data_IF_682103675515
#
_entry.id   IF_682103675515
#
_cell.length_a   1.000
_cell.length_b   1.000
_cell.length_c   1.000
_cell.angle_alpha   90.00
_cell.angle_beta   90.00
_cell.angle_gamma   90.00
#
_symmetry.space_group_name_H-M   'P 1'
#
loop_
_entity.id
_entity.type
_entity.pdbx_description
1 polymer ?
#
# COMPACT_ATOMS: atom_id res chain seq x y z
N UNK A 1 5.54 -6.44 -5.61
CA UNK A 1 4.22 -6.29 -6.05
C UNK A 1 4.17 -4.88 -5.52
N UNK A 2 2.87 -4.21 -5.99
CA UNK A 2 2.58 -2.97 -5.76
C UNK A 2 0.89 -2.95 -6.44
N UNK A 3 0.43 -1.18 -6.45
CA UNK A 3 -1.23 -1.18 -6.53
C UNK A 3 -0.77 0.39 -7.14
N UNK A 4 -1.70 0.62 -7.83
CA UNK A 4 -2.07 1.67 -8.69
C UNK A 4 -3.72 2.01 -8.14
N UNK A 5 -4.10 2.67 -8.33
CA UNK A 5 -5.10 4.21 -7.21
C UNK A 5 -5.09 5.73 -7.90
N UNK A 6 -6.46 5.75 -7.65
CA UNK A 6 -6.67 7.61 -7.62
C UNK A 6 -6.62 7.76 -6.42
N UNK A 7 -5.64 8.53 -5.80
CA UNK A 7 -5.48 9.10 -4.56
C UNK A 7 -5.68 10.27 -4.22
N UNK A 8 -6.01 10.75 -3.16
CA UNK A 8 -6.27 12.05 -2.99
C UNK A 8 -5.30 12.34 -1.62
N UNK A 9 -4.17 12.81 -1.93
CA UNK A 9 -3.31 13.14 -0.90
C UNK A 9 -4.38 13.82 0.85
N UNK A 10 -3.14 13.82 1.34
CA UNK A 10 -3.34 14.88 2.93
C UNK A 10 -3.46 16.28 2.17
N UNK A 11 -2.72 16.59 1.41
CA UNK A 11 -3.02 18.09 1.03
C UNK A 11 -3.76 18.64 0.20
N UNK A 12 -4.76 17.84 -0.26
CA UNK A 12 -5.83 17.95 -1.16
C UNK A 12 -5.47 17.98 -3.07
N UNK A 13 -4.27 17.21 -2.95
CA UNK A 13 -3.96 17.09 -4.30
C UNK A 13 -4.70 15.55 -4.84
N UNK A 14 -5.08 15.48 -6.22
CA UNK A 14 -6.06 14.24 -6.39
C UNK A 14 -4.58 13.57 -7.10
N UNK A 15 -4.36 12.45 -7.23
CA UNK A 15 -3.08 11.73 -7.40
C UNK A 15 -3.31 10.81 -8.91
N UNK A 16 -4.09 10.58 -10.04
CA UNK A 16 -4.60 10.21 -10.75
C UNK A 16 -4.24 8.34 -10.83
N UNK A 17 -2.46 7.82 -10.46
CA UNK A 17 -2.34 7.14 -11.01
C UNK A 17 -1.68 6.64 -9.79
N UNK A 18 -1.60 7.13 -8.74
CA UNK A 18 -0.87 6.76 -7.64
C UNK A 18 -0.29 5.61 -7.23
N UNK A 19 0.90 4.89 -7.29
CA UNK A 19 1.83 4.00 -7.13
C UNK A 19 2.13 3.88 -5.31
N UNK A 20 1.21 2.79 -4.70
CA UNK A 20 1.25 2.37 -3.35
C UNK A 20 2.33 0.79 -3.30
N UNK A 21 3.07 1.13 -2.55
CA UNK A 21 3.86 -0.28 -2.54
C UNK A 21 4.45 -0.58 -1.06
N UNK A 22 4.46 -1.42 -0.36
CA UNK A 22 4.32 -1.92 0.89
C UNK A 22 6.24 -1.39 1.04
N UNK A 23 6.83 -0.53 1.83
CA UNK A 23 7.77 0.08 2.43
C UNK A 23 7.97 -0.28 3.72
N UNK A 24 7.34 -0.62 4.86
CA UNK A 24 7.92 -1.19 5.88
C UNK A 24 6.49 -2.18 6.14
N UNK A 25 7.24 -3.14 7.26
CA UNK A 25 5.95 -4.38 7.44
C UNK A 25 6.78 -4.90 8.71
N UNK A 26 5.82 -4.18 9.96
CA UNK A 26 6.48 -4.59 11.32
C UNK A 26 4.94 -5.37 11.87
N UNK A 27 5.41 -6.14 13.19
CA UNK A 27 4.42 -6.55 13.89
C UNK A 27 4.83 -7.61 14.80
N UNK A 28 3.18 -8.47 14.80
CA UNK A 28 3.87 -10.02 15.77
C UNK A 28 2.89 -11.04 15.21
N UNK A 29 2.47 -12.30 16.09
CA UNK A 29 1.64 -12.69 15.19
C UNK A 29 0.61 -12.19 15.10
N UNK A 30 -0.24 -11.72 16.71
CA UNK A 30 -1.64 -11.19 16.33
C UNK A 30 -1.83 -10.17 15.42
N UNK A 31 -1.21 -9.15 15.39
CA UNK A 31 -1.34 -7.66 14.28
C UNK A 31 0.03 -7.34 13.85
N UNK A 32 -0.28 -7.10 12.78
CA UNK A 32 1.02 -6.92 11.70
C UNK A 32 0.44 -5.11 11.41
N UNK A 33 1.18 -4.27 10.87
CA UNK A 33 1.00 -2.95 10.46
C UNK A 33 1.78 -3.24 9.64
N UNK A 34 1.22 -2.25 8.18
CA UNK A 34 2.16 -2.37 6.60
C UNK A 34 1.65 -0.96 6.63
N UNK A 35 3.27 -0.40 6.38
CA UNK A 35 3.47 1.03 6.14
C UNK A 35 3.63 1.06 4.29
N UNK A 36 2.77 1.53 3.53
CA UNK A 36 2.50 1.75 2.18
C UNK A 36 3.08 3.18 1.99
N UNK A 37 3.84 3.02 1.16
CA UNK A 37 4.36 4.81 0.71
C UNK A 37 3.71 4.36 -0.90
N UNK A 38 3.33 6.09 -0.68
CA UNK A 38 2.79 6.37 -2.57
C UNK A 38 3.36 7.74 -2.98
N UNK A 39 3.89 7.02 -4.33
CA UNK A 39 4.51 8.12 -5.42
C UNK A 39 3.58 8.27 -6.55
N UNK A 40 3.90 9.39 -6.72
CA UNK A 40 3.57 10.19 -7.99
C UNK A 40 3.29 8.67 -9.20
N UNK A 41 3.91 7.85 -9.64
CA UNK A 41 3.98 6.68 -10.24
C UNK A 41 5.33 6.06 -10.06
N UNK A 42 4.84 4.59 -11.01
CA UNK A 42 5.89 3.74 -11.04
C UNK A 42 7.21 4.08 -11.00
N UNK A 43 7.31 5.01 -11.98
CA UNK A 43 9.18 5.43 -12.44
C UNK A 43 9.49 6.16 -11.09
N UNK A 44 8.55 7.18 -10.34
CA UNK A 44 8.88 8.12 -9.22
C UNK A 44 9.61 7.05 -8.06
N UNK A 45 8.99 5.95 -8.09
CA UNK A 45 9.11 5.16 -6.73
C UNK A 45 10.69 4.21 -7.25
N UNK A 46 10.69 3.43 -8.70
CA UNK A 46 11.67 3.08 -8.97
C UNK A 46 12.95 3.95 -8.82
N UNK A 47 13.07 5.34 -9.02
CA UNK A 47 13.96 6.22 -9.39
C UNK A 47 14.65 6.39 -7.83
N UNK A 48 14.10 6.16 -6.89
CA UNK A 48 14.33 6.02 -5.50
C UNK A 48 14.17 7.79 -4.68
N UNK A 49 12.63 8.53 -5.91
CA UNK A 49 12.05 9.14 -5.14
C UNK A 49 11.55 9.39 -3.96
N UNK A 50 11.30 10.14 -2.93
CA UNK A 50 10.52 10.12 -1.75
C UNK A 50 9.04 9.53 -2.08
N UNK A 51 8.40 9.15 -1.14
CA UNK A 51 6.91 9.33 -1.13
C UNK A 51 6.56 10.54 -0.62
N UNK A 52 5.13 11.11 -1.71
CA UNK A 52 4.38 11.73 -1.32
C UNK A 52 3.77 11.87 0.19
N UNK A 53 3.03 10.74 0.30
CA UNK A 53 2.11 10.37 1.10
C UNK A 53 2.60 8.98 2.08
N UNK A 54 1.79 8.50 2.80
CA UNK A 54 1.96 6.96 3.90
C UNK A 54 0.77 6.37 4.11
N UNK A 55 0.30 5.39 4.11
CA UNK A 55 -0.87 4.86 4.57
C UNK A 55 -0.50 3.98 5.18
N UNK A 56 -1.03 3.77 6.47
CA UNK A 56 -0.51 2.43 7.67
C UNK A 56 -1.79 1.81 7.64
N UNK A 57 -1.33 0.39 7.59
CA UNK A 57 -2.93 -0.61 7.30
C UNK A 57 -2.09 -1.40 8.37
N UNK A 58 -2.99 -1.71 9.30
CA UNK A 58 -3.23 -2.75 10.40
C UNK A 58 -4.14 -3.95 10.45
N UNK A 59 -3.63 -5.38 10.06
CA UNK A 59 -4.16 -6.02 9.65
C UNK A 59 -3.41 -7.64 10.88
N UNK A 60 -4.89 -8.74 10.83
CA UNK A 60 -4.00 -9.77 11.67
C UNK A 60 -3.41 -11.00 10.59
N UNK A 61 -2.42 -11.54 10.77
CA UNK A 61 -1.78 -11.94 9.58
C UNK A 61 -2.12 -13.31 9.54
N UNK A 62 -2.41 -14.18 8.75
CA UNK A 62 -2.56 -15.48 8.47
C UNK A 62 -1.47 -16.16 8.56
N UNK A 63 -0.71 -16.96 9.76
CA UNK A 63 0.65 -17.57 9.91
C UNK A 63 0.60 -18.75 9.23
N UNK A 64 -0.75 -19.26 8.42
CA UNK A 64 -0.41 -20.55 7.19
C UNK A 64 -0.72 -19.70 6.03
N UNK A 65 -1.23 -18.83 6.01
CA UNK A 65 -1.50 -18.32 4.32
C UNK A 65 -0.41 -17.54 3.44
N UNK A 66 0.78 -18.09 3.75
CA UNK A 66 1.71 -17.63 3.01
C UNK A 66 2.29 -16.19 3.37
N UNK A 67 2.96 -15.31 2.49
CA UNK A 67 3.55 -14.29 2.43
C UNK A 67 2.59 -13.33 3.03
N UNK A 68 3.66 -12.70 3.90
CA UNK A 68 2.57 -11.75 4.69
C UNK A 68 2.52 -10.01 3.95
N UNK A 69 3.59 -9.78 3.50
CA UNK A 69 3.33 -8.79 1.96
C UNK A 69 2.03 -8.85 0.99
N UNK A 70 2.33 -10.14 0.31
CA UNK A 70 0.56 -10.50 -0.39
C UNK A 70 -0.50 -10.17 0.50
N UNK A 71 -0.76 -10.72 1.91
CA UNK A 71 -1.29 -10.80 2.57
C UNK A 71 -2.03 -9.25 2.96
N UNK A 72 -1.22 -8.16 3.21
CA UNK A 72 -1.41 -6.74 2.99
C UNK A 72 -1.49 -6.06 2.04
N UNK A 73 -1.50 -6.55 1.30
CA UNK A 73 -2.22 -5.76 -0.63
C UNK A 73 -3.57 -6.99 -1.08
N UNK A 74 -4.11 -7.71 -0.22
CA UNK A 74 -5.30 -8.10 -0.55
C UNK A 74 -5.90 -7.85 0.74
N UNK A 75 -5.38 -7.40 2.14
CA UNK A 75 -6.37 -6.97 3.02
C UNK A 75 -6.88 -5.49 2.32
N UNK A 76 -5.86 -4.64 1.67
CA UNK A 76 -5.92 -3.64 1.51
C UNK A 76 -6.91 -3.29 0.68
N UNK A 77 -7.07 -4.25 -0.41
CA UNK A 77 -7.87 -4.12 -1.75
C UNK A 77 -9.35 -4.81 -1.42
N UNK A 78 -9.86 -5.01 -0.13
CA UNK A 78 -10.78 -5.67 0.88
C UNK A 78 -11.27 -4.04 0.73
N UNK A 79 -11.21 -2.98 1.09
CA UNK A 79 -11.41 -1.70 1.68
C UNK A 79 -11.80 -1.36 0.57
N UNK A 80 -13.45 -0.26 1.20
CA UNK A 80 -13.95 0.41 0.14
C UNK A 80 -13.44 1.26 -0.79
N UNK A 81 -11.99 2.19 0.18
CA UNK A 81 -11.17 2.95 -0.90
C UNK A 81 -10.28 2.77 -1.29
N UNK A 82 -10.41 1.42 -1.45
CA UNK A 82 -8.66 0.82 -2.38
C UNK A 82 -9.37 -0.30 -3.10
N UNK A 83 -10.73 -0.83 -3.38
CA UNK A 83 -11.59 -1.51 -4.07
C UNK A 83 -11.40 -1.45 -5.40
N UNK A 84 -11.14 -0.37 -6.11
CA UNK A 84 -10.92 0.02 -7.32
C UNK A 84 -9.58 -0.11 -7.94
N UNK A 85 -8.34 -0.24 -6.98
CA UNK A 85 -7.19 -0.25 -7.05
C UNK A 85 -6.54 -1.37 -7.84
N UNK A 86 -5.45 -1.73 -8.96
CA UNK A 86 -4.98 -2.21 -10.05
C UNK A 86 -3.92 -3.07 -10.04
N UNK A 87 -3.54 -4.08 -9.63
CA UNK A 87 -2.20 -4.87 -9.78
C UNK A 87 -1.27 -4.08 -10.99
N UNK A 88 0.13 -3.30 -10.38
CA UNK A 88 0.85 -3.23 -11.43
C UNK A 88 2.80 -3.79 -10.90
#
# INVERSE_FOLDING_TARGET
MAISIKYKSRFGLDVENAYMRVDQLSGNKSEMTAVFGLYANKEAAASGADAFDNYQFKFSPNLDGGNFIAQAYEGLKSMPDFANSQDC
#
